data_IF_826388838151
#
_entry.id   IF_826388838151
#
_cell.length_a   1.000
_cell.length_b   1.000
_cell.length_c   1.000
_cell.angle_alpha   90.00
_cell.angle_beta   90.00
_cell.angle_gamma   90.00
#
_symmetry.space_group_name_H-M   'P 1'
#
loop_
_entity.id
_entity.type
_entity.pdbx_description
1 polymer ?
#
# COMPACT_ATOMS: atom_id res chain seq x y z
N UNK A 1 14.07 -1.68 4.85
CA UNK A 1 13.07 -0.92 5.80
C UNK A 1 12.16 -1.59 6.01
N UNK A 2 11.70 -1.91 4.35
CA UNK A 2 10.47 -3.20 3.98
C UNK A 2 10.38 -4.46 5.24
N UNK A 3 11.40 -5.14 4.73
CA UNK A 3 11.74 -6.22 5.44
C UNK A 3 11.39 -6.23 6.75
N UNK A 4 12.01 -5.10 7.38
CA UNK A 4 12.52 -5.07 9.26
C UNK A 4 10.89 -4.80 9.19
N UNK A 5 10.19 -3.59 8.98
CA UNK A 5 8.55 -3.46 8.96
C UNK A 5 7.79 -4.77 9.04
N UNK A 6 8.28 -5.46 7.59
CA UNK A 6 7.06 -6.78 7.42
C UNK A 6 7.92 -8.37 8.81
N UNK A 7 8.86 -7.77 9.23
CA UNK A 7 9.19 -8.88 10.15
C UNK A 7 8.96 -8.75 11.33
N UNK A 8 8.82 -6.96 12.00
CA UNK A 8 7.76 -6.49 12.97
C UNK A 8 6.02 -6.72 13.31
N UNK A 9 6.00 -6.83 11.80
CA UNK A 9 3.75 -6.94 11.46
C UNK A 9 4.00 -8.24 11.90
N UNK A 10 4.83 -9.00 11.34
CA UNK A 10 4.96 -10.82 11.68
C UNK A 10 5.00 -10.98 13.20
N UNK A 11 5.50 -10.64 13.95
CA UNK A 11 5.75 -10.82 15.43
C UNK A 11 4.43 -10.33 16.11
N UNK A 12 3.99 -9.32 15.97
CA UNK A 12 3.42 -8.16 16.60
C UNK A 12 1.79 -8.75 16.52
N UNK A 13 1.54 -8.64 15.04
CA UNK A 13 0.49 -9.06 14.43
C UNK A 13 0.05 -10.58 13.80
N UNK A 14 0.93 -10.86 13.22
CA UNK A 14 0.49 -12.25 12.71
C UNK A 14 0.54 -13.12 13.67
N UNK A 15 1.72 -13.38 14.57
CA UNK A 15 2.02 -14.39 15.77
C UNK A 15 0.78 -14.67 16.83
N UNK A 16 0.29 -13.66 17.02
CA UNK A 16 -1.06 -13.42 17.96
C UNK A 16 -2.26 -12.65 17.29
N UNK A 17 -2.52 -13.46 16.30
CA UNK A 17 -3.54 -13.26 15.69
C UNK A 17 -5.02 -13.03 16.62
N UNK A 18 -5.16 -13.88 17.03
CA UNK A 18 -5.72 -13.91 18.03
C UNK A 18 -6.58 -12.54 18.85
N UNK A 19 -5.52 -12.21 19.22
CA UNK A 19 -5.10 -11.06 20.19
C UNK A 19 -4.98 -9.48 19.37
N UNK A 20 -4.18 -9.77 18.41
CA UNK A 20 -4.48 -8.17 17.83
C UNK A 20 -4.58 -7.70 16.48
N UNK A 21 -5.03 -8.85 15.49
CA UNK A 21 -5.68 -8.83 14.48
C UNK A 21 -6.89 -8.89 14.65
N UNK A 22 -7.56 -9.97 15.84
CA UNK A 22 -9.03 -10.52 14.98
C UNK A 22 -9.81 -9.45 16.16
N UNK A 23 -10.50 -8.77 15.84
CA UNK A 23 -12.15 -8.15 16.44
C UNK A 23 -13.74 -9.15 16.67
N UNK A 24 -13.43 -9.84 17.35
CA UNK A 24 -15.06 -10.66 17.24
C UNK A 24 -16.40 -9.78 17.47
N UNK A 25 -16.26 -8.77 17.80
CA UNK A 25 -16.78 -7.96 18.00
C UNK A 25 -17.85 -7.35 16.01
N UNK A 26 -16.09 -7.47 15.05
CA UNK A 26 -16.83 -7.04 14.26
C UNK A 26 -16.73 -8.35 12.90
N UNK A 27 -15.51 -9.37 13.11
CA UNK A 27 -16.17 -10.15 12.54
C UNK A 27 -15.15 -11.92 13.15
N UNK A 28 -15.59 -12.66 13.26
CA UNK A 28 -15.08 -13.66 13.97
C UNK A 28 -14.42 -14.29 13.15
N UNK A 29 -13.04 -14.48 12.57
CA UNK A 29 -12.26 -15.34 11.79
C UNK A 29 -11.71 -16.14 12.98
N UNK A 30 -11.70 -17.33 12.10
CA UNK A 30 -10.03 -18.37 12.72
C UNK A 30 -8.94 -17.81 12.34
N UNK A 31 -7.85 -17.26 13.14
CA UNK A 31 -6.67 -17.14 13.44
C UNK A 31 -5.82 -17.20 11.94
N UNK A 32 -5.79 -18.45 11.32
CA UNK A 32 -5.36 -18.62 10.08
C UNK A 32 -5.59 -17.91 8.88
N UNK A 33 -7.53 -17.95 9.00
CA UNK A 33 -7.65 -16.75 7.83
C UNK A 33 -8.09 -15.57 7.85
N UNK A 34 -7.97 -15.24 8.98
CA UNK A 34 -7.40 -13.58 9.30
C UNK A 34 -6.05 -13.19 9.43
N UNK A 35 -5.06 -14.22 9.11
CA UNK A 35 -3.44 -14.06 8.69
C UNK A 35 -3.54 -14.25 7.00
N UNK A 36 -3.85 -15.20 6.42
CA UNK A 36 -3.99 -15.31 5.36
C UNK A 36 -5.12 -13.91 4.16
N UNK A 37 -6.13 -13.48 5.09
CA UNK A 37 -7.09 -12.08 4.51
C UNK A 37 -5.95 -11.85 4.77
N UNK A 38 -5.47 -10.78 5.84
CA UNK A 38 -4.44 -9.80 6.17
C UNK A 38 -3.01 -9.58 5.15
N UNK A 39 -2.49 -10.71 4.22
CA UNK A 39 -1.81 -10.92 3.39
C UNK A 39 -2.15 -10.79 2.04
N UNK A 40 -3.20 -11.23 1.89
CA UNK A 40 -3.56 -11.45 0.81
C UNK A 40 -4.47 -10.20 0.68
N UNK A 41 -4.93 -9.30 1.46
CA UNK A 41 -4.89 -7.82 1.20
C UNK A 41 -4.24 -6.85 0.11
N UNK A 42 -2.90 -7.02 1.28
CA UNK A 42 -1.64 -6.53 0.87
C UNK A 42 -1.41 -6.46 -0.69
N UNK A 43 -1.42 -7.99 -1.29
CA UNK A 43 -0.93 -8.73 -2.40
C UNK A 43 -2.14 -8.00 -3.07
N UNK A 44 -3.53 -7.91 -3.16
CA UNK A 44 -4.60 -7.87 -4.09
C UNK A 44 -4.23 -6.16 -4.39
N UNK A 45 -4.34 -5.53 -3.31
CA UNK A 45 -3.64 -4.02 -3.21
C UNK A 45 -3.09 -4.01 -4.47
N UNK A 46 -1.89 -4.17 -4.45
CA UNK A 46 -0.81 -3.89 -5.05
C UNK A 46 -0.97 -4.32 -6.58
N UNK A 47 -1.55 -5.65 -6.86
CA UNK A 47 -2.18 -6.09 -8.00
C UNK A 47 -3.06 -5.10 -8.52
N UNK A 48 -4.38 -4.72 -7.97
CA UNK A 48 -4.90 -3.57 -8.54
C UNK A 48 -4.71 -2.32 -8.59
N UNK A 49 -4.02 -1.98 -7.86
CA UNK A 49 -2.64 -0.92 -8.08
C UNK A 49 -2.11 -0.65 -9.36
N UNK A 50 -1.42 -1.50 -9.14
CA UNK A 50 -0.31 -2.03 -10.67
C UNK A 50 -0.90 -1.93 -11.78
N UNK A 51 -2.34 -2.86 -12.10
CA UNK A 51 -2.91 -2.85 -13.33
C UNK A 51 -3.56 -1.46 -13.23
N UNK A 52 -4.13 -0.63 -12.58
CA UNK A 52 -4.46 0.78 -12.55
C UNK A 52 -3.20 1.27 -13.90
N UNK A 53 -2.17 1.76 -12.59
CA UNK A 53 -1.04 2.27 -13.39
C UNK A 53 -0.88 1.77 -14.84
N UNK A 54 -0.71 0.57 -15.05
CA UNK A 54 -0.71 0.10 -16.93
C UNK A 54 -1.40 0.50 -17.26
N UNK A 55 -2.60 0.19 -16.80
CA UNK A 55 -3.76 0.47 -18.32
C UNK A 55 -4.09 2.22 -18.07
N UNK A 56 -3.81 2.88 -17.26
CA UNK A 56 -4.40 4.27 -17.38
C UNK A 56 -3.36 5.08 -17.18
N UNK A 57 -1.90 4.61 -16.82
CA UNK A 57 -0.76 5.38 -16.73
C UNK A 57 -0.40 6.33 -18.07
N UNK A 58 -0.31 5.75 -18.60
CA UNK A 58 0.25 6.35 -20.01
C UNK A 58 -0.45 6.98 -21.11
N UNK A 59 -1.79 6.97 -20.66
CA UNK A 59 -3.39 8.00 -21.58
C UNK A 59 -2.62 9.77 -21.53
N UNK A 60 -3.68 10.15 -22.35
CA UNK A 60 -3.18 12.06 -22.30
C UNK A 60 -3.97 12.60 -20.61
N UNK A 61 -4.49 12.19 -19.52
CA UNK A 61 -4.56 12.88 -18.61
C UNK A 61 -4.40 11.73 -17.39
N UNK A 62 -3.80 10.52 -17.90
CA UNK A 62 -3.27 9.59 -17.13
C UNK A 62 -3.00 9.72 -15.47
N UNK A 63 -1.74 10.29 -15.24
CA UNK A 63 -1.97 10.91 -14.19
C UNK A 63 -2.67 11.55 -12.87
N UNK A 64 -4.04 12.05 -13.91
CA UNK A 64 -5.22 12.12 -12.63
C UNK A 64 -6.45 11.05 -12.69
N UNK A 65 -6.30 10.36 -14.19
CA UNK A 65 -7.34 9.26 -13.68
C UNK A 65 -6.59 8.10 -12.92
N UNK A 66 -5.45 7.84 -12.66
CA UNK A 66 -4.83 7.55 -12.26
C UNK A 66 -4.45 7.37 -10.38
N UNK A 67 -4.58 8.90 -10.16
CA UNK A 67 -4.60 9.27 -9.35
C UNK A 67 -5.79 9.43 -8.28
N UNK A 68 -6.60 9.39 -9.30
CA UNK A 68 -8.20 9.54 -8.69
C UNK A 68 -8.84 7.94 -8.69
N UNK A 69 -8.18 7.16 -9.12
CA UNK A 69 -8.83 5.32 -9.13
C UNK A 69 -7.87 5.13 -8.00
N UNK A 70 -6.50 5.49 -7.61
CA UNK A 70 -5.68 5.11 -6.31
C UNK A 70 -6.54 5.53 -5.36
N UNK A 71 -6.75 6.80 -5.64
CA UNK A 71 -7.68 7.15 -4.05
C UNK A 71 -8.93 6.66 -3.81
N UNK A 72 -9.43 6.48 -4.73
CA UNK A 72 -10.82 5.27 -4.57
C UNK A 72 -10.64 4.22 -3.87
N UNK A 73 -9.40 3.23 -4.65
CA UNK A 73 -8.26 2.51 -3.49
C UNK A 73 -8.52 2.07 -2.68
N UNK A 74 -7.34 3.15 -2.26
CA UNK A 74 -7.45 3.77 -0.52
C UNK A 74 -8.57 3.77 0.22
N UNK A 75 -9.95 4.47 0.02
CA UNK A 75 -10.92 4.30 0.60
C UNK A 75 -12.06 3.14 1.10
N UNK A 76 -11.76 2.61 -0.26
CA UNK A 76 -12.49 1.09 -0.46
C UNK A 76 -11.39 0.34 0.51
N UNK A 77 -10.77 -0.08 0.07
CA UNK A 77 -9.43 -0.78 1.29
C UNK A 77 -9.49 -0.04 2.76
N UNK A 78 -9.35 1.01 3.20
CA UNK A 78 -9.45 1.36 4.37
C UNK A 78 -11.01 1.38 4.57
N UNK A 79 -11.91 1.26 4.50
CA UNK A 79 -13.27 0.64 5.01
C UNK A 79 -13.35 -0.15 5.29
N UNK A 80 -12.97 -1.73 4.12
CA UNK A 80 -12.70 -2.96 4.59
C UNK A 80 -11.67 -3.50 5.21
N UNK A 81 -10.50 -2.49 5.43
CA UNK A 81 -9.86 -2.93 6.69
C UNK A 81 -10.70 -2.36 8.03
N UNK A 82 -11.10 -1.22 8.24
CA UNK A 82 -11.73 -1.54 9.40
C UNK A 82 -12.80 -2.25 10.17
N UNK A 83 -13.64 -2.58 8.82
CA UNK A 83 -14.57 -3.41 9.04
C UNK A 83 -14.49 -4.79 9.68
N UNK A 84 -13.01 -5.16 8.96
CA UNK A 84 -12.75 -6.37 8.76
C UNK A 84 -11.38 -6.54 10.24
N UNK A 85 -11.15 -6.23 10.99
CA UNK A 85 -9.79 -6.39 11.36
C UNK A 85 -9.97 -5.07 12.71
N UNK A 86 -9.26 -5.57 13.86
CA UNK A 86 -9.04 -4.97 15.34
C UNK A 86 -9.09 -3.43 14.88
N UNK A 87 -9.17 -1.93 15.63
CA UNK A 87 -9.17 -0.78 14.45
C UNK A 87 -7.50 -0.50 14.57
N UNK A 88 -6.83 -0.97 15.80
CA UNK A 88 -5.15 -0.50 15.88
C UNK A 88 -3.95 -1.47 14.96
N UNK A 89 -5.28 -2.55 14.16
CA UNK A 89 -4.65 -3.83 13.42
C UNK A 89 -5.05 -2.88 11.66
N UNK A 90 -5.82 -2.63 11.72
CA UNK A 90 -6.64 -1.54 10.30
C UNK A 90 -5.76 -0.88 9.93
N UNK A 91 -5.52 0.28 11.01
CA UNK A 91 -4.44 1.15 10.49
C UNK A 91 -3.26 0.46 9.95
N UNK A 92 -2.52 -0.24 10.82
CA UNK A 92 -1.03 -1.00 10.58
C UNK A 92 -1.51 -1.94 9.21
N UNK A 93 -2.32 -2.12 8.89
CA UNK A 93 -2.68 -3.10 7.77
C UNK A 93 -2.38 -2.13 6.18
N UNK A 94 -3.42 -0.87 6.56
CA UNK A 94 -3.27 0.29 5.43
C UNK A 94 -1.86 0.73 5.28
N UNK A 95 -1.35 0.68 6.35
CA UNK A 95 -0.15 1.26 6.10
C UNK A 95 0.93 0.33 5.23
N UNK A 96 0.89 -1.13 6.06
CA UNK A 96 1.53 -1.94 5.50
C UNK A 96 1.52 -2.10 3.96
N UNK A 97 -0.27 -2.18 3.38
CA UNK A 97 -0.39 -2.39 2.41
C UNK A 97 0.47 -1.58 1.13
N UNK A 98 -0.17 -0.24 1.80
CA UNK A 98 0.84 0.79 0.33
C UNK A 98 1.96 0.85 0.86
N UNK A 99 2.60 0.73 1.48
CA UNK A 99 3.96 0.36 2.03
C UNK A 99 4.84 -1.01 1.21
N UNK A 100 3.92 -1.66 0.98
CA UNK A 100 4.12 -2.91 -0.18
C UNK A 100 4.60 -2.41 -1.53
N UNK A 101 3.11 -1.79 -1.78
CA UNK A 101 2.70 -1.07 -3.32
C UNK A 101 4.19 -0.59 -3.53
N UNK A 102 4.36 0.17 -2.44
CA UNK A 102 5.74 1.79 -2.26
C UNK A 102 7.21 0.40 -3.04
N UNK A 103 7.37 -0.65 -2.40
CA UNK A 103 8.49 -0.96 -1.94
C UNK A 103 8.61 -1.93 -3.39
N UNK A 104 7.00 -2.46 -4.10
CA UNK A 104 7.20 -2.81 -5.35
C UNK A 104 7.21 -2.03 -6.12
N UNK A 105 6.79 -1.00 -6.42
CA UNK A 105 7.35 0.08 -7.16
C UNK A 105 8.64 0.67 -7.66
N UNK A 106 9.52 -0.28 -6.53
CA UNK A 106 10.67 0.66 -6.72
C UNK A 106 11.46 -0.71 -7.30
N UNK A 107 11.32 -1.94 -7.01
CA UNK A 107 12.17 -3.67 -7.42
C UNK A 107 11.27 -3.70 -8.62
N UNK A 108 9.95 -3.63 -9.35
CA UNK A 108 10.01 -3.89 -10.45
C UNK A 108 9.31 -2.80 -11.09
N UNK A 109 9.33 -1.54 -11.35
CA UNK A 109 9.33 -0.66 -12.18
C UNK A 109 10.37 0.08 -12.03
N UNK A 110 11.17 0.94 -10.68
CA UNK A 110 12.11 1.96 -10.96
C UNK A 110 13.31 1.36 -11.13
N UNK A 111 13.61 0.45 -10.48
CA UNK A 111 14.89 -0.06 -10.57
C UNK A 111 15.40 -0.66 -12.55
N UNK A 112 14.54 -1.39 -12.78
CA UNK A 112 14.70 -2.22 -13.90
C UNK A 112 14.28 -1.00 -15.16
N UNK A 113 13.61 -0.04 -14.92
CA UNK A 113 13.70 0.89 -15.55
C UNK A 113 14.79 2.10 -16.05
N UNK A 114 15.25 2.04 -14.75
CA UNK A 114 16.35 3.00 -14.54
C UNK A 114 17.79 2.27 -14.98
N UNK A 115 17.79 0.95 -14.64
CA UNK A 115 19.02 0.07 -15.62
C UNK A 115 18.47 0.15 -17.20
N UNK A 116 17.58 0.01 -17.57
CA UNK A 116 17.63 -0.23 -19.03
C UNK A 116 18.13 1.27 -19.63
N UNK A 117 17.95 2.32 -19.18
CA UNK A 117 18.00 3.56 -19.43
C UNK A 117 19.33 3.22 -19.41
N UNK A 118 20.13 3.14 -18.20
CA UNK A 118 21.69 3.14 -18.25
C UNK A 118 22.27 2.56 -18.92
N UNK A 119 21.78 1.53 -19.46
CA UNK A 119 22.49 0.46 -20.42
C UNK A 119 22.12 0.89 -21.96
N UNK A 120 21.42 1.94 -22.39
CA UNK A 120 20.96 2.16 -23.60
C UNK A 120 22.08 3.40 -23.35
N UNK A 121 22.20 4.39 -22.85
CA UNK A 121 23.08 5.41 -22.65
C UNK A 121 24.55 4.83 -22.79
N UNK A 122 24.90 3.85 -21.98
CA UNK A 122 26.27 3.45 -22.21
C UNK A 122 26.94 2.57 -23.69
N UNK A 123 25.75 2.28 -24.37
CA UNK A 123 25.28 1.39 -25.70
C UNK A 123 25.69 2.30 -26.67
N UNK A 124 25.46 3.73 -26.01
CA UNK A 124 24.94 4.67 -27.38
C UNK A 124 23.74 5.08 -28.26
N UNK A 125 23.24 3.79 -27.56
CA UNK A 125 21.59 3.81 -28.15
C UNK A 125 20.89 4.93 -27.95
N UNK A 126 20.02 5.44 -28.77
CA UNK A 126 18.82 6.41 -28.50
C UNK A 126 17.91 5.77 -26.56
N UNK A 127 17.57 6.65 -26.20
CA UNK A 127 16.94 6.01 -24.68
C UNK A 127 15.23 6.04 -24.82
N UNK A 128 15.03 4.90 -24.83
CA UNK A 128 13.84 4.66 -25.19
C UNK A 128 12.56 5.87 -23.79
N UNK A 129 12.05 7.09 -24.12
CA UNK A 129 11.43 7.78 -23.02
C UNK A 129 10.29 7.07 -21.97
N UNK A 130 9.75 5.81 -22.49
CA UNK A 130 8.90 4.83 -22.07
C UNK A 130 9.18 4.55 -20.66
N UNK A 131 10.30 4.20 -20.27
CA UNK A 131 10.71 3.58 -19.12
C UNK A 131 11.17 4.41 -17.89
N UNK A 132 11.98 6.19 -18.47
CA UNK A 132 11.65 7.28 -17.27
C UNK A 132 10.07 7.59 -17.05
N UNK A 133 9.41 7.68 -17.67
CA UNK A 133 8.09 8.14 -17.86
C UNK A 133 7.41 7.13 -16.65
N UNK A 134 7.69 5.93 -17.31
CA UNK A 134 6.75 4.93 -15.77
C UNK A 134 7.64 4.88 -14.82
N UNK A 135 8.86 4.98 -14.88
CA UNK A 135 9.57 5.62 -13.35
C UNK A 135 9.24 6.01 -12.71
N UNK A 136 9.28 7.83 -13.41
CA UNK A 136 8.65 8.90 -12.63
C UNK A 136 7.27 8.86 -11.93
N UNK A 137 6.54 8.22 -12.82
CA UNK A 137 5.12 8.03 -12.53
C UNK A 137 5.13 7.58 -10.97
N UNK A 138 5.78 6.14 -10.94
CA UNK A 138 5.52 5.26 -9.63
C UNK A 138 6.62 6.36 -8.50
N UNK A 139 7.53 6.51 -8.89
CA UNK A 139 8.16 7.62 -7.70
C UNK A 139 7.77 8.92 -6.96
N UNK A 140 6.63 9.47 -8.16
CA UNK A 140 5.61 10.64 -7.16
C UNK A 140 4.58 9.55 -6.72
N UNK A 141 3.83 9.15 -7.46
CA UNK A 141 2.97 8.08 -6.51
C UNK A 141 3.76 7.58 -4.53
N UNK A 142 4.79 7.22 -4.61
CA UNK A 142 5.65 6.50 -3.55
C UNK A 142 5.83 8.26 -2.97
N UNK A 143 6.30 9.45 -3.33
CA UNK A 143 6.40 10.60 -2.60
C UNK A 143 5.02 10.40 -1.74
N UNK A 144 3.69 11.02 -2.61
CA UNK A 144 2.06 10.91 -2.28
C UNK A 144 1.96 9.82 -1.12
N UNK A 145 2.28 8.82 -1.57
CA UNK A 145 1.89 7.86 -0.26
C UNK A 145 3.04 7.80 1.28
N UNK A 146 3.93 9.05 1.04
CA UNK A 146 4.90 8.65 2.44
C UNK A 146 4.20 9.06 3.78
N UNK A 147 3.55 10.24 3.17
CA UNK A 147 2.64 10.65 4.67
C UNK A 147 1.72 9.81 4.92
N UNK A 148 0.88 9.27 4.36
CA UNK A 148 0.11 8.09 4.74
C UNK A 148 0.19 7.27 5.32
N UNK A 149 1.80 6.60 4.70
CA UNK A 149 2.07 5.56 5.64
C UNK A 149 3.09 5.95 7.19
N UNK A 150 3.61 6.86 6.99
CA UNK A 150 4.01 7.76 8.34
C UNK A 150 3.15 7.52 9.19
N UNK A 151 1.73 8.21 9.17
CA UNK A 151 0.52 8.70 9.87
C UNK A 151 0.32 6.96 10.28
N UNK A 152 -0.09 6.40 9.16
CA UNK A 152 -0.26 4.94 9.54
C UNK A 152 0.18 3.94 10.88
N UNK A 153 1.92 3.98 10.88
CA UNK A 153 2.64 3.58 11.42
C UNK A 153 2.82 4.62 13.06
N UNK A 154 2.54 5.69 12.69
CA UNK A 154 2.75 6.38 14.14
C UNK A 154 0.74 6.20 15.02
N UNK A 155 0.50 6.00 14.16
CA UNK A 155 -1.73 5.96 14.70
C UNK A 155 -1.77 4.84 15.83
N UNK A 156 -1.03 3.98 15.84
CA UNK A 156 -0.73 2.64 17.07
C UNK A 156 -0.45 3.38 18.33
N UNK A 157 0.34 4.74 18.27
CA UNK A 157 0.37 5.33 19.36
C UNK A 157 -0.68 5.96 20.00
N UNK A 158 -1.77 7.07 19.31
CA UNK A 158 -2.85 7.80 19.86
C UNK A 158 -3.99 6.71 19.41
N UNK A 159 -4.75 6.28 20.54
CA UNK A 159 -5.77 5.34 20.28
C UNK A 159 -6.97 6.34 20.16
N UNK A 160 -7.26 7.30 19.81
CA UNK A 160 -8.38 8.40 19.56
C UNK A 160 -8.51 8.41 18.29
N UNK A 161 -7.93 7.91 17.47
CA UNK A 161 -7.66 7.63 16.31
C UNK A 161 -8.16 6.89 15.76
N UNK A 162 -7.83 4.76 16.30
CA UNK A 162 -8.11 4.01 16.01
C UNK A 162 -9.49 3.46 16.74
N UNK A 163 -9.72 4.26 17.82
CA UNK A 163 -11.12 3.88 18.64
C UNK A 163 -12.03 4.53 18.36
N UNK A 164 -12.39 5.79 17.49
CA UNK A 164 -12.96 6.03 16.94
C UNK A 164 -14.04 5.66 16.49
N UNK A 165 -15.78 5.65 16.59
CA UNK A 165 -16.81 5.01 16.19
C UNK A 165 -16.54 4.62 14.13
N UNK A 166 -16.21 5.92 13.68
CA UNK A 166 -15.73 6.08 12.72
C UNK A 166 -14.24 6.03 12.17
N UNK A 167 -13.76 5.08 12.78
CA UNK A 167 -12.49 5.31 12.03
C UNK A 167 -11.95 5.42 10.92
N UNK A 168 -12.60 4.51 10.23
CA UNK A 168 -12.11 4.56 8.94
C UNK A 168 -12.18 5.61 8.06
N UNK A 169 -12.89 6.57 8.63
CA UNK A 169 -12.83 8.07 7.61
C UNK A 169 -11.73 8.91 8.28
N UNK A 170 -11.13 8.42 9.75
CA UNK A 170 -9.98 9.24 9.99
C UNK A 170 -8.96 8.92 9.53
N UNK A 171 -9.24 7.39 8.66
CA UNK A 171 -7.97 7.06 7.98
C UNK A 171 -7.73 7.78 6.68
N UNK A 172 -9.02 8.00 6.10
CA UNK A 172 -9.15 8.49 4.33
C UNK A 172 -8.77 9.90 5.06
N UNK A 173 -9.24 10.88 5.81
CA UNK A 173 -8.76 12.04 5.88
C UNK A 173 -7.37 12.56 6.12
N UNK A 174 -6.84 11.68 6.61
CA UNK A 174 -5.31 11.81 6.25
C UNK A 174 -4.37 11.71 5.36
#
# INVERSE_FOLDING_TARGET
SWLGGFALFTVSYLYSASTYLIDKSKMDWAPATAIIVALAFSVVFWLLYDAICRIFGQRKNGDAIVGALVFVLVCVASWLACHWFAGRAAFLLVGAMIATAMSANVFFWIIPGQRTVVAQIKAGLPVDPIHGKRGKQRSVHNTYFTLPVLFAMLSGHYSFTWSHPQNWLVLILM
#
